data_IF_072458339887
#
_entry.id   IF_072458339887
#
_cell.length_a   1.000
_cell.length_b   1.000
_cell.length_c   1.000
_cell.angle_alpha   90.00
_cell.angle_beta   90.00
_cell.angle_gamma   90.00
#
_symmetry.space_group_name_H-M   'P 1'
#
loop_
_entity.id
_entity.type
_entity.pdbx_description
1 polymer ?
#
# COMPACT_ATOMS: atom_id res chain seq x y z
N UNK A 1 -12.31 -6.32 18.70
CA UNK A 1 -11.07 -6.24 18.80
C UNK A 1 -10.16 -7.67 19.01
N UNK A 2 -9.75 -8.93 18.18
CA UNK A 2 -8.95 -9.58 17.95
C UNK A 2 -7.16 -9.56 18.25
N UNK A 3 -7.13 -9.74 18.91
CA UNK A 3 -5.28 -9.65 19.18
C UNK A 3 -4.72 -10.84 18.32
N UNK A 4 -3.99 -9.87 17.64
CA UNK A 4 -3.16 -11.10 16.38
C UNK A 4 -3.99 -10.74 15.05
N UNK A 5 -5.26 -10.27 14.91
CA UNK A 5 -6.21 -10.48 13.42
C UNK A 5 -5.03 -8.66 13.00
N UNK A 6 -4.44 -8.26 12.66
CA UNK A 6 -3.81 -7.22 12.02
C UNK A 6 -2.70 -7.55 10.90
N UNK A 7 -3.10 -8.38 9.74
CA UNK A 7 -2.27 -8.90 8.74
C UNK A 7 -3.10 -8.77 7.30
N UNK A 8 -2.01 -8.18 6.39
CA UNK A 8 -2.62 -7.72 5.19
C UNK A 8 -1.68 -8.82 3.84
N UNK A 9 -2.61 -9.43 3.20
CA UNK A 9 -1.75 -9.88 2.35
C UNK A 9 -2.01 -9.56 0.73
N UNK A 10 -0.68 -9.34 0.49
CA UNK A 10 -0.25 -9.01 -1.46
C UNK A 10 -0.48 -9.89 -2.48
N UNK A 11 -1.22 -9.62 -3.14
CA UNK A 11 -1.16 -10.89 -4.43
C UNK A 11 -0.94 -10.60 -5.93
N UNK A 12 -0.51 -11.04 -6.12
CA UNK A 12 0.10 -10.94 -7.49
C UNK A 12 0.69 -11.96 -8.78
N UNK A 13 1.03 -11.83 -10.08
CA UNK A 13 1.81 -13.18 -10.83
C UNK A 13 3.47 -12.30 -10.43
N UNK A 14 4.39 -13.11 -10.41
CA UNK A 14 5.33 -12.74 -9.62
C UNK A 14 6.52 -12.46 -10.89
N UNK A 15 7.06 -11.54 -10.47
CA UNK A 15 7.88 -11.15 -12.01
C UNK A 15 9.05 -12.05 -12.28
N UNK A 16 9.39 -12.74 -10.83
CA UNK A 16 10.69 -13.96 -10.15
C UNK A 16 10.26 -15.13 -11.17
N UNK A 17 9.66 -15.72 -10.78
CA UNK A 17 8.81 -17.02 -11.17
C UNK A 17 7.85 -17.36 -12.45
N UNK A 18 7.10 -16.10 -12.32
CA UNK A 18 6.09 -16.05 -13.38
C UNK A 18 4.93 -16.18 -13.18
N UNK A 19 4.69 -17.12 -11.68
CA UNK A 19 3.67 -17.81 -11.18
C UNK A 19 2.67 -17.14 -10.35
N UNK A 20 1.70 -17.38 -9.29
CA UNK A 20 0.73 -17.00 -8.55
C UNK A 20 2.11 -16.62 -7.12
N UNK A 21 1.56 -15.41 -6.99
CA UNK A 21 2.72 -15.13 -5.51
C UNK A 21 1.74 -14.33 -4.62
N UNK A 22 1.77 -15.04 -3.66
CA UNK A 22 1.45 -14.15 -2.33
C UNK A 22 2.66 -13.45 -1.39
N UNK A 23 2.31 -12.47 -0.27
CA UNK A 23 3.04 -11.93 0.86
C UNK A 23 2.58 -11.73 1.70
N UNK A 24 2.48 -11.80 2.94
CA UNK A 24 1.84 -11.33 4.11
C UNK A 24 2.91 -10.72 5.19
N UNK A 25 2.53 -9.66 5.41
CA UNK A 25 3.02 -8.62 6.56
C UNK A 25 1.89 -8.25 7.75
N UNK A 26 2.31 -7.42 8.64
CA UNK A 26 1.50 -7.46 9.68
C UNK A 26 1.81 -5.94 9.64
N UNK A 27 1.32 -5.37 10.12
CA UNK A 27 1.58 -4.22 11.08
C UNK A 27 -0.62 -2.85 11.57
N UNK A 28 -0.07 -1.87 11.02
CA UNK A 28 -1.50 -0.72 10.48
C UNK A 28 -2.21 -0.77 9.68
N UNK A 29 -1.81 -1.05 8.03
CA UNK A 29 -1.92 -0.94 7.24
C UNK A 29 -3.62 -2.05 7.07
N UNK A 30 -3.62 -2.95 7.57
CA UNK A 30 -5.08 -3.79 7.56
C UNK A 30 -6.11 -3.18 8.30
N UNK A 31 -5.26 -2.41 9.65
CA UNK A 31 -6.76 -1.58 10.33
C UNK A 31 -6.79 -0.15 9.83
N UNK A 32 -6.22 0.41 9.40
CA UNK A 32 -6.07 1.70 8.24
C UNK A 32 -7.02 1.27 7.03
N UNK A 33 -7.09 0.13 6.35
CA UNK A 33 -7.84 -0.20 5.30
C UNK A 33 -9.30 -0.63 5.32
N UNK A 34 -9.61 -1.20 6.32
CA UNK A 34 -10.80 -1.51 7.45
C UNK A 34 -11.48 -0.62 7.25
N UNK A 35 -11.02 0.89 7.76
CA UNK A 35 -11.94 1.69 8.56
C UNK A 35 -12.09 2.86 7.30
N UNK A 36 -11.63 2.84 6.15
CA UNK A 36 -12.02 3.49 5.43
C UNK A 36 -13.39 3.07 4.53
N UNK A 37 -13.37 1.90 5.02
CA UNK A 37 -14.70 0.59 4.70
C UNK A 37 -14.03 -0.53 3.22
N UNK A 38 -13.77 -0.36 3.14
CA UNK A 38 -12.87 -1.40 1.73
C UNK A 38 -12.04 -2.71 2.28
N UNK A 39 -12.45 -3.74 1.76
CA UNK A 39 -12.03 -5.26 2.15
C UNK A 39 -10.52 -5.31 1.53
N UNK A 40 -10.33 -4.71 -0.15
CA UNK A 40 -9.46 -4.99 -0.58
C UNK A 40 -8.92 -3.20 -1.86
N UNK A 41 -7.84 -3.60 -2.03
CA UNK A 41 -7.11 -2.88 -3.20
C UNK A 41 -6.81 -3.33 -4.38
N UNK A 42 -7.10 -2.50 -5.65
CA UNK A 42 -7.17 -3.62 -6.42
C UNK A 42 -6.22 -2.73 -7.37
N UNK A 43 -4.86 -2.48 -7.29
CA UNK A 43 -3.77 -1.55 -8.42
C UNK A 43 -3.92 -2.38 -9.94
N UNK A 44 -4.37 -1.37 -10.78
CA UNK A 44 -4.02 -2.08 -12.54
C UNK A 44 -3.58 -0.97 -13.15
N UNK A 45 -2.80 -1.33 -14.02
CA UNK A 45 -2.02 -0.51 -15.07
C UNK A 45 -0.14 0.03 -14.79
N UNK A 46 -0.16 1.09 -15.10
CA UNK A 46 0.96 2.01 -14.85
C UNK A 46 1.02 3.20 -14.30
N UNK A 47 1.22 4.01 -13.25
CA UNK A 47 1.76 5.10 -13.54
C UNK A 47 2.65 6.03 -14.37
N UNK A 48 2.18 6.92 -14.97
CA UNK A 48 3.36 8.08 -15.46
C UNK A 48 4.60 7.97 -14.65
N UNK A 49 4.37 8.55 -13.89
CA UNK A 49 5.12 9.44 -12.72
C UNK A 49 5.20 8.48 -11.58
N UNK A 50 6.00 8.80 -10.69
CA UNK A 50 6.20 8.14 -9.14
C UNK A 50 5.26 9.00 -8.85
N UNK A 51 4.40 7.75 -7.79
CA UNK A 51 2.95 8.33 -7.16
C UNK A 51 2.51 7.64 -5.83
N UNK A 52 2.19 8.82 -4.72
CA UNK A 52 1.77 8.09 -3.77
C UNK A 52 0.01 7.61 -3.68
N UNK A 53 -0.49 6.40 -3.06
CA UNK A 53 -1.93 6.58 -3.46
C UNK A 53 -1.95 6.35 -1.78
N UNK A 54 -3.31 7.20 -1.75
CA UNK A 54 -3.89 7.60 -0.82
C UNK A 54 -5.49 6.61 -0.36
N UNK A 55 -6.10 5.96 0.37
CA UNK A 55 -7.07 5.79 0.16
C UNK A 55 -8.07 6.27 2.00
N UNK A 56 -8.66 6.99 1.08
CA UNK A 56 -9.87 7.25 2.30
C UNK A 56 -11.30 6.81 2.24
N UNK A 57 -12.26 6.43 3.07
CA UNK A 57 -13.53 6.56 2.79
C UNK A 57 -14.37 7.16 1.36
N UNK A 58 -14.02 7.99 1.12
CA UNK A 58 -14.81 8.80 -0.27
C UNK A 58 -14.23 7.77 -1.80
N UNK A 59 -12.84 7.60 -1.15
CA UNK A 59 -12.06 6.54 -2.40
C UNK A 59 -10.59 6.80 -2.40
N UNK A 60 -10.03 6.66 -3.74
CA UNK A 60 -8.28 6.50 -3.73
C UNK A 60 -7.55 7.99 -3.94
N UNK A 61 -6.89 8.76 -3.50
CA UNK A 61 -6.52 9.68 -4.71
C UNK A 61 -4.86 9.72 -4.67
N UNK A 62 -4.39 9.78 -5.64
CA UNK A 62 -2.98 9.78 -6.15
C UNK A 62 -2.09 11.58 -6.17
N UNK A 63 -1.32 11.42 -5.74
CA UNK A 63 -0.01 12.52 -4.97
C UNK A 63 1.11 12.28 -5.66
N UNK A 64 1.78 13.51 -6.13
CA UNK A 64 3.06 13.25 -6.72
C UNK A 64 3.82 12.90 -5.52
N UNK A 65 4.75 12.18 -6.10
CA UNK A 65 5.74 11.40 -5.32
C UNK A 65 7.42 11.61 -5.56
N UNK A 66 7.52 12.85 -6.54
CA UNK A 66 8.87 13.10 -7.01
C UNK A 66 9.53 13.44 -5.88
N UNK A 67 9.71 13.74 -5.43
CA UNK A 67 10.30 13.58 -3.58
C UNK A 67 10.65 12.73 -3.00
N UNK A 68 10.28 11.82 -3.41
CA UNK A 68 10.73 10.03 -2.30
C UNK A 68 11.28 9.15 -3.22
N UNK A 69 11.96 9.63 -4.67
CA UNK A 69 12.63 9.06 -5.53
C UNK A 69 13.83 8.65 -5.04
N UNK A 70 14.27 7.65 -4.88
CA UNK A 70 15.55 6.83 -4.19
C UNK A 70 15.52 6.92 -3.00
N UNK A 71 14.97 7.07 -2.09
CA UNK A 71 14.82 7.09 -0.04
C UNK A 71 14.70 5.77 -0.12
N UNK A 72 14.82 5.35 0.75
CA UNK A 72 14.69 4.04 1.50
C UNK A 72 13.17 4.24 2.21
N UNK A 73 12.70 2.26 2.52
CA UNK A 73 11.46 2.31 2.99
C UNK A 73 10.98 3.29 4.33
N UNK A 74 12.58 3.33 5.31
CA UNK A 74 11.83 4.21 6.50
C UNK A 74 12.00 5.36 6.56
N UNK A 75 12.59 6.25 5.71
CA UNK A 75 12.83 7.86 4.85
C UNK A 75 11.69 8.21 4.14
N UNK A 76 11.06 7.01 3.24
CA UNK A 76 9.99 7.69 2.53
C UNK A 76 8.68 7.48 3.67
N UNK A 77 8.63 6.24 4.49
CA UNK A 77 7.44 6.51 5.54
C UNK A 77 7.62 7.81 6.51
N UNK A 78 8.46 8.01 6.55
CA UNK A 78 8.67 9.14 7.76
C UNK A 78 7.86 10.54 7.11
N UNK A 79 8.96 10.25 5.79
CA UNK A 79 8.16 11.97 4.98
C UNK A 79 7.28 11.95 4.70
N UNK A 80 6.78 10.61 4.54
CA UNK A 80 4.93 10.35 3.62
C UNK A 80 4.20 10.84 5.04
N UNK A 81 4.20 10.69 6.20
CA UNK A 81 3.67 10.69 7.56
C UNK A 81 3.51 12.64 8.06
N UNK A 82 4.69 12.95 7.64
CA UNK A 82 4.88 14.54 7.47
C UNK A 82 4.31 15.92 6.61
N UNK A 83 3.62 14.72 6.00
CA UNK A 83 2.75 15.54 4.78
C UNK A 83 1.54 15.80 5.34
#
# INVERSE_FOLDING_TARGET
>A
MTWGSSRDGVFTKSPLTGLYAESYSGGRVPEAVGATGFDAIVIKGCAKDLSVLEITPEGALFHDASDLSGKDTFETEDTVKQK
#
